data_IF_497947289329
#
_entry.id   IF_497947289329
#
_cell.length_a   1.000
_cell.length_b   1.000
_cell.length_c   1.000
_cell.angle_alpha   90.00
_cell.angle_beta   90.00
_cell.angle_gamma   90.00
#
_symmetry.space_group_name_H-M   'P 1'
#
loop_
_entity.id
_entity.type
_entity.pdbx_description
1 polymer ?
#
# COMPACT_ATOMS: atom_id res chain seq x y z
N UNK A 1 -11.64 4.63 -0.54
CA UNK A 1 -9.91 4.42 -0.34
C UNK A 1 -9.46 5.58 -0.24
N UNK A 2 -8.29 5.13 0.26
CA UNK A 2 -7.15 5.88 1.00
C UNK A 2 -6.88 7.07 -0.51
N UNK A 3 -6.75 8.21 -0.38
CA UNK A 3 -6.56 9.21 -1.40
C UNK A 3 -5.08 8.49 -2.20
N UNK A 4 -4.05 8.40 -1.78
CA UNK A 4 -2.53 7.44 -2.22
C UNK A 4 -2.93 6.18 -3.09
N UNK A 5 -3.82 5.15 -2.77
CA UNK A 5 -4.20 4.09 -3.77
C UNK A 5 -4.80 4.49 -5.04
N UNK A 6 -5.61 5.59 -4.86
CA UNK A 6 -6.60 5.74 -5.88
C UNK A 6 -5.74 6.66 -7.15
N UNK A 7 -4.69 7.25 -6.26
CA UNK A 7 -3.52 8.13 -7.36
C UNK A 7 -2.49 7.12 -8.06
N UNK A 8 -1.91 5.99 -7.24
CA UNK A 8 -1.51 5.62 -7.60
C UNK A 8 -1.91 4.14 -8.85
N UNK A 9 -3.21 3.72 -8.59
CA UNK A 9 -3.82 3.46 -9.63
C UNK A 9 -4.38 4.14 -10.98
N UNK A 10 -4.43 5.58 -10.50
CA UNK A 10 -4.69 6.30 -11.76
C UNK A 10 -3.19 6.57 -12.95
N UNK A 11 -1.98 6.74 -12.16
CA UNK A 11 -0.69 6.45 -12.29
C UNK A 11 -0.59 5.34 -13.12
N UNK A 12 -0.81 3.92 -12.91
CA UNK A 12 -0.57 2.73 -13.47
C UNK A 12 -1.22 2.86 -14.25
N UNK A 13 -2.78 3.40 -14.79
CA UNK A 13 -3.45 3.41 -15.95
C UNK A 13 -2.89 4.12 -17.00
N UNK A 14 -2.36 5.09 -16.79
CA UNK A 14 -1.63 6.04 -17.13
C UNK A 14 -0.13 5.54 -18.20
N UNK A 15 0.21 4.59 -17.31
CA UNK A 15 1.58 4.08 -18.06
C UNK A 15 1.41 2.93 -18.84
N UNK A 16 0.12 2.30 -19.04
CA UNK A 16 -0.07 1.14 -19.55
C UNK A 16 -1.11 1.76 -21.08
N UNK A 17 -1.21 2.82 -21.10
CA UNK A 17 -1.62 3.57 -22.39
C UNK A 17 -0.79 4.24 -22.52
N UNK A 18 -0.08 4.60 -22.03
CA UNK A 18 1.32 4.90 -23.14
C UNK A 18 2.37 3.94 -23.57
N UNK A 19 2.15 2.76 -22.81
CA UNK A 19 3.31 1.79 -23.04
C UNK A 19 2.26 1.31 -24.59
N UNK A 20 1.11 1.03 -24.54
CA UNK A 20 -0.12 0.66 -25.54
C UNK A 20 -0.05 1.65 -26.85
N UNK A 21 0.16 2.87 -26.36
CA UNK A 21 0.54 4.36 -28.12
C UNK A 21 1.40 3.65 -28.20
N UNK A 22 2.86 3.75 -27.48
CA UNK A 22 3.91 3.67 -27.70
C UNK A 22 4.09 2.44 -28.55
N UNK A 23 3.44 1.30 -28.43
CA UNK A 23 3.48 -0.20 -29.05
C UNK A 23 2.69 0.48 -30.50
N UNK A 24 1.51 1.02 -30.82
CA UNK A 24 1.32 1.25 -31.55
C UNK A 24 2.07 1.98 -32.65
N UNK A 25 2.79 3.08 -32.47
CA UNK A 25 3.58 3.91 -32.73
C UNK A 25 4.80 3.12 -33.64
N UNK A 26 5.41 2.34 -32.82
CA UNK A 26 6.82 1.17 -33.14
C UNK A 26 6.06 1.04 -34.44
N UNK A 27 5.44 -0.17 -34.30
CA UNK A 27 4.35 -0.84 -35.86
C UNK A 27 3.97 -0.02 -36.64
N UNK A 28 3.40 0.99 -36.59
CA UNK A 28 3.27 2.04 -37.64
C UNK A 28 4.62 2.60 -38.27
N UNK A 29 5.41 2.83 -37.84
CA UNK A 29 6.78 3.07 -37.99
C UNK A 29 7.79 2.29 -38.48
N UNK A 30 7.57 1.15 -38.57
CA UNK A 30 8.52 -0.11 -38.65
C UNK A 30 8.11 -0.32 -40.26
N UNK A 31 6.48 -0.26 -40.47
CA UNK A 31 6.21 -0.26 -42.11
C UNK A 31 6.84 0.88 -42.94
N UNK A 32 7.31 1.90 -42.32
CA UNK A 32 7.74 3.15 -43.24
C UNK A 32 9.10 3.66 -42.89
N UNK A 33 10.04 2.76 -42.09
CA UNK A 33 11.04 3.22 -41.72
C UNK A 33 11.50 4.28 -41.51
N UNK A 34 10.48 5.10 -40.58
CA UNK A 34 11.27 6.12 -40.11
C UNK A 34 11.80 6.18 -38.42
N UNK A 35 13.24 6.07 -38.58
CA UNK A 35 14.40 6.21 -37.21
C UNK A 35 13.31 7.11 -36.46
N UNK A 36 13.13 8.16 -36.41
CA UNK A 36 12.08 9.22 -35.44
C UNK A 36 11.24 8.54 -34.73
N UNK A 37 10.51 7.86 -35.39
CA UNK A 37 8.82 6.90 -34.90
C UNK A 37 9.14 5.86 -33.98
N UNK A 38 9.95 5.11 -34.57
CA UNK A 38 10.88 4.03 -33.18
C UNK A 38 11.38 4.44 -32.22
N UNK A 39 12.39 6.11 -32.42
CA UNK A 39 12.63 6.18 -30.97
C UNK A 39 11.88 6.58 -29.86
N UNK A 40 10.29 8.04 -30.26
CA UNK A 40 9.36 7.95 -30.04
C UNK A 40 8.63 7.12 -29.52
N UNK A 41 8.36 6.10 -29.98
CA UNK A 41 7.38 4.80 -29.54
C UNK A 41 8.06 4.05 -28.86
N UNK A 42 9.71 3.51 -29.26
CA UNK A 42 10.41 2.96 -27.58
C UNK A 42 10.11 3.49 -26.25
N UNK A 43 10.60 4.87 -26.62
CA UNK A 43 10.57 5.73 -25.21
C UNK A 43 8.90 5.78 -24.84
N UNK A 44 7.90 6.07 -25.39
CA UNK A 44 6.86 5.53 -24.58
C UNK A 44 6.32 4.56 -24.20
N UNK A 45 6.91 3.47 -24.75
CA UNK A 45 6.89 1.89 -24.03
C UNK A 45 7.65 2.03 -23.14
N UNK A 46 8.86 1.86 -23.13
CA UNK A 46 10.11 1.82 -21.27
C UNK A 46 9.20 2.65 -20.58
N UNK A 47 8.95 4.49 -20.52
CA UNK A 47 8.02 5.00 -19.54
C UNK A 47 6.99 4.70 -19.51
N UNK A 48 6.66 4.03 -20.14
CA UNK A 48 4.69 3.54 -19.83
C UNK A 48 4.73 2.24 -18.73
N UNK A 49 5.89 1.16 -19.41
CA UNK A 49 6.09 0.16 -18.54
C UNK A 49 6.66 0.44 -17.21
N UNK A 50 7.46 1.73 -17.15
CA UNK A 50 8.55 1.51 -15.89
C UNK A 50 7.39 2.09 -15.33
N UNK A 51 6.47 3.10 -15.45
CA UNK A 51 5.42 3.65 -14.93
C UNK A 51 4.95 2.94 -13.95
N UNK A 52 3.87 1.88 -14.78
CA UNK A 52 3.19 1.05 -14.65
C UNK A 52 3.60 0.16 -13.32
N UNK A 53 4.62 -0.78 -13.56
CA UNK A 53 5.28 -1.51 -12.74
C UNK A 53 5.62 -0.68 -11.49
N UNK A 54 6.13 0.12 -11.37
CA UNK A 54 6.23 1.14 -10.23
C UNK A 54 4.93 1.37 -9.34
N UNK A 55 3.84 1.85 -10.21
CA UNK A 55 2.20 2.34 -9.19
C UNK A 55 2.24 1.05 -9.06
N UNK A 56 2.61 -0.41 -9.84
CA UNK A 56 1.75 -1.71 -9.28
C UNK A 56 2.01 -2.22 -8.02
N UNK A 57 3.58 -1.79 -7.62
CA UNK A 57 4.60 -1.89 -6.69
C UNK A 57 3.91 -1.22 -5.52
N UNK A 58 3.65 -0.23 -5.75
CA UNK A 58 3.13 0.97 -4.43
C UNK A 58 1.84 0.63 -3.96
N UNK A 59 1.13 -0.02 -5.16
CA UNK A 59 -0.75 -0.65 -5.04
C UNK A 59 -0.21 -1.60 -4.13
N UNK A 60 0.43 -2.69 -4.36
CA UNK A 60 1.15 -3.68 -3.42
C UNK A 60 1.28 -3.87 -2.15
N UNK A 61 2.01 -2.80 -2.06
CA UNK A 61 2.75 -1.89 -0.63
C UNK A 61 1.71 -1.77 0.33
N UNK A 62 0.78 -0.89 -0.40
CA UNK A 62 -0.24 -0.45 0.54
C UNK A 62 -1.45 -1.34 1.13
N UNK A 63 -1.61 -2.21 0.07
CA UNK A 63 -2.07 -3.17 0.37
C UNK A 63 -1.97 -4.36 1.52
N UNK A 64 -0.33 -4.43 1.54
CA UNK A 64 0.21 -5.42 2.05
C UNK A 64 0.18 -4.23 3.57
N UNK A 65 0.60 -2.95 3.83
CA UNK A 65 0.34 -2.15 4.74
C UNK A 65 -1.12 -2.71 5.92
N UNK A 66 -2.19 -2.55 4.98
CA UNK A 66 -3.29 -2.39 4.88
C UNK A 66 -4.00 -3.92 5.75
N UNK A 67 -2.98 -4.92 5.17
CA UNK A 67 -3.20 -6.19 6.09
C UNK A 67 -2.85 -6.17 7.42
N UNK A 68 -1.32 -6.16 7.09
CA UNK A 68 -0.76 -6.16 8.13
C UNK A 68 -1.73 -5.13 9.40
N UNK A 69 -1.90 -3.99 9.28
CA UNK A 69 -2.85 -3.11 10.43
C UNK A 69 -4.15 -4.01 10.53
N UNK A 70 -4.54 -4.51 9.84
CA UNK A 70 -6.24 -4.89 9.90
C UNK A 70 -5.74 -6.17 10.83
N UNK A 71 -4.38 -6.91 11.32
CA UNK A 71 -4.06 -8.41 11.73
C UNK A 71 -4.21 -7.95 12.90
N UNK A 72 -3.08 -6.60 13.04
CA UNK A 72 -3.05 -6.27 14.43
C UNK A 72 -3.73 -5.48 15.07
N UNK A 73 -4.79 -4.95 14.69
CA UNK A 73 -5.96 -4.74 15.06
C UNK A 73 -7.25 -5.98 15.48
N UNK A 74 -7.34 -6.90 15.01
CA UNK A 74 -7.91 -8.33 15.31
C UNK A 74 -7.37 -8.73 16.49
N UNK A 75 -6.00 -8.75 16.68
CA UNK A 75 -5.26 -9.18 17.83
C UNK A 75 -5.53 -8.42 18.86
N UNK A 76 -5.48 -6.97 19.04
CA UNK A 76 -5.66 -6.26 20.02
C UNK A 76 -7.05 -6.05 20.56
N UNK A 77 -7.56 -6.44 21.80
CA UNK A 77 -8.70 -6.67 22.78
C UNK A 77 -9.33 -5.20 22.27
N UNK A 78 -10.68 -4.98 22.04
CA UNK A 78 -11.31 -4.11 21.59
C UNK A 78 -11.40 -2.63 22.50
N UNK A 79 -11.09 -3.17 23.94
CA UNK A 79 -11.48 -2.06 24.97
C UNK A 79 -10.15 -1.15 25.06
N UNK A 80 -8.71 -2.04 24.42
CA UNK A 80 -7.04 -1.71 24.55
C UNK A 80 -7.30 -0.75 22.97
N UNK A 81 -8.21 -0.53 21.86
CA UNK A 81 -8.05 -0.02 20.71
C UNK A 81 -7.78 1.54 20.61
N UNK A 82 -6.80 1.76 20.50
CA UNK A 82 -6.13 3.74 20.33
C UNK A 82 -5.91 3.87 22.03
N UNK A 83 -5.65 3.01 22.65
CA UNK A 83 -5.78 3.23 23.85
C UNK A 83 -3.56 3.52 24.13
N UNK A 84 -3.06 4.90 24.63
CA UNK A 84 -1.24 4.61 25.10
C UNK A 84 -0.87 3.75 25.79
N UNK A 85 -1.82 3.49 26.76
CA UNK A 85 -1.30 2.01 27.41
C UNK A 85 -1.51 0.75 26.96
N UNK A 86 -1.68 0.78 25.73
CA UNK A 86 -1.58 -0.99 24.92
C UNK A 86 -0.36 -1.00 24.86
N UNK A 87 0.10 -2.47 25.42
CA UNK A 87 1.25 -2.43 24.94
C UNK A 87 1.10 -3.83 24.44
N UNK A 88 0.70 -5.13 24.05
CA UNK A 88 0.70 -5.62 23.09
C UNK A 88 1.99 -6.93 22.57
N UNK A 89 3.43 -6.98 23.68
CA UNK A 89 4.54 -7.33 23.35
C UNK A 89 4.42 -8.82 24.71
N UNK A 90 5.05 -10.00 24.05
CA UNK A 90 5.16 -10.88 24.61
C UNK A 90 6.94 -11.32 25.26
N UNK A 91 6.86 -11.26 26.43
CA UNK A 91 8.40 -11.41 26.99
C UNK A 91 8.37 -12.99 27.93
N UNK A 92 9.30 -13.80 27.40
CA UNK A 92 9.63 -15.15 28.10
C UNK A 92 8.31 -16.51 27.84
N UNK A 93 7.63 -15.88 26.79
CA UNK A 93 6.44 -16.83 26.59
C UNK A 93 4.68 -16.39 26.84
N UNK A 94 5.21 -14.96 27.83
CA UNK A 94 3.74 -14.39 28.49
C UNK A 94 3.46 -13.56 27.56
N UNK A 95 2.20 -12.99 27.46
CA UNK A 95 1.61 -11.89 26.47
C UNK A 95 1.26 -10.97 27.60
N UNK A 96 1.95 -9.65 27.14
CA UNK A 96 1.51 -8.14 28.19
C UNK A 96 0.46 -7.56 27.32
N UNK A 97 -0.29 -7.30 27.64
CA UNK A 97 -1.49 -6.79 26.79
C UNK A 97 -1.83 -5.07 27.42
N UNK A 98 -1.59 -4.88 28.16
CA UNK A 98 -1.59 -3.22 28.84
C UNK A 98 -0.53 -3.06 29.75
N UNK A 99 -0.23 -2.06 30.07
CA UNK A 99 1.17 -1.53 31.02
C UNK A 99 0.51 -0.96 32.18
N UNK A 100 -1.15 -0.99 32.46
CA UNK A 100 -1.50 -0.86 33.86
C UNK A 100 -2.12 -2.12 34.28
N UNK A 101 -2.24 -2.67 33.03
CA UNK A 101 -3.11 -3.89 33.66
C UNK A 101 -2.73 -5.28 32.76
N UNK A 102 -1.77 -6.03 32.84
CA UNK A 102 -0.75 -7.08 32.21
C UNK A 102 -1.48 -8.19 31.57
N UNK A 103 -2.82 -8.46 32.27
CA UNK A 103 -3.35 -9.50 31.38
C UNK A 103 -4.96 -8.79 30.63
N UNK A 104 -5.00 -7.58 30.47
CA UNK A 104 -5.78 -6.80 29.68
C UNK A 104 -7.02 -6.79 31.05
N UNK A 105 -8.21 -6.39 30.43
CA UNK A 105 -9.59 -6.01 30.65
C UNK A 105 -10.56 -6.60 30.72
N UNK A 106 -10.84 -7.44 31.16
CA UNK A 106 -12.22 -8.40 30.86
C UNK A 106 -13.64 -7.82 30.80
N UNK A 107 -13.64 -6.62 31.59
CA UNK A 107 -14.83 -5.79 31.17
C UNK A 107 -15.47 -4.61 29.52
N UNK A 108 -16.54 -4.53 29.24
CA UNK A 108 -16.44 -3.95 28.08
C UNK A 108 -15.71 -2.72 27.96
N UNK A 109 -15.00 -1.97 28.80
CA UNK A 109 -14.59 -0.73 29.20
C UNK A 109 -13.30 -0.97 29.72
N UNK A 110 -12.37 -0.24 29.59
CA UNK A 110 -10.71 -0.03 30.05
C UNK A 110 -11.11 1.00 31.18
N UNK A 111 -11.01 1.25 32.39
CA UNK A 111 -11.25 2.43 33.11
C UNK A 111 -9.47 2.93 32.51
N UNK A 112 -9.18 2.29 32.63
CA UNK A 112 -7.45 3.59 32.62
C UNK A 112 -7.27 3.63 31.02
N UNK A 113 -8.09 3.83 30.13
CA UNK A 113 -7.95 4.42 28.42
C UNK A 113 -7.69 5.84 28.66
N UNK A 114 -6.84 5.81 28.10
CA UNK A 114 -6.20 7.43 27.77
C UNK A 114 -5.71 7.40 26.29
N UNK A 115 -6.18 8.56 25.66
CA UNK A 115 -6.07 8.66 23.96
C UNK A 115 -4.38 9.43 24.01
N UNK A 116 -3.52 9.22 23.46
CA UNK A 116 -2.21 10.16 22.81
C UNK A 116 -3.01 11.11 22.62
N UNK A 117 -2.36 12.31 23.81
CA UNK A 117 -2.60 14.09 23.54
C UNK A 117 -2.12 15.07 22.56
#
# INVERSE_FOLDING_TARGET
MPKLKYLNICAGALGITAALIGGTIIIKGASGASVKSLIAGSCLMLGGIGIASTSLYQVKVESDIDKILSERRKAMPKTCRGCRNFHGIKYGGVMLVCAIHPGGVEGEYCPDFEKFG
#
